data_IF_143595796691
#
_entry.id   IF_143595796691
#
_cell.length_a   1.000
_cell.length_b   1.000
_cell.length_c   1.000
_cell.angle_alpha   90.00
_cell.angle_beta   90.00
_cell.angle_gamma   90.00
#
_symmetry.space_group_name_H-M   'P 1'
#
loop_
_entity.id
_entity.type
_entity.pdbx_description
1 polymer ?
#
# COMPACT_ATOMS: atom_id res chain seq x y z
N UNK A 1 -33.64 6.95 48.60
CA UNK A 1 -34.02 6.92 47.25
C UNK A 1 -33.26 6.93 46.07
N UNK A 2 -32.70 6.36 45.60
CA UNK A 2 -31.91 6.70 44.48
C UNK A 2 -32.62 6.74 43.35
N UNK A 3 -32.06 7.75 42.22
CA UNK A 3 -31.54 7.01 41.21
C UNK A 3 -30.34 7.88 40.48
N UNK A 4 -29.61 7.25 40.36
CA UNK A 4 -28.19 7.08 39.41
C UNK A 4 -27.96 7.32 38.13
N UNK A 5 -27.99 8.86 37.46
CA UNK A 5 -28.32 8.65 36.58
C UNK A 5 -27.03 8.36 35.46
N UNK A 6 -27.44 7.19 34.57
CA UNK A 6 -26.51 6.06 33.78
C UNK A 6 -25.53 7.46 33.26
N UNK A 7 -23.97 7.11 33.17
CA UNK A 7 -23.27 7.31 32.21
C UNK A 7 -23.15 7.12 30.59
N UNK A 8 -23.35 7.87 29.78
CA UNK A 8 -23.83 7.80 28.40
C UNK A 8 -22.38 6.80 27.62
N UNK A 9 -22.48 5.86 27.26
CA UNK A 9 -21.45 5.17 26.90
C UNK A 9 -21.28 6.02 25.56
N UNK A 10 -20.46 6.77 25.54
CA UNK A 10 -19.63 7.38 24.48
C UNK A 10 -19.16 6.25 23.78
N UNK A 11 -20.04 5.12 22.87
CA UNK A 11 -19.30 4.93 21.13
C UNK A 11 -18.22 5.79 20.76
N UNK A 12 -17.06 5.80 20.95
CA UNK A 12 -15.65 6.01 20.73
C UNK A 12 -15.82 4.51 19.31
N UNK A 13 -16.65 5.33 18.45
CA UNK A 13 -16.31 4.52 17.20
C UNK A 13 -15.35 4.99 16.65
N UNK A 14 -14.38 3.57 16.58
CA UNK A 14 -13.46 3.75 16.30
C UNK A 14 -12.87 3.98 14.37
N UNK A 15 -13.47 5.12 14.27
CA UNK A 15 -13.58 5.26 12.76
C UNK A 15 -12.80 5.68 12.25
N UNK A 16 -12.46 5.05 11.44
CA UNK A 16 -11.39 5.04 9.74
C UNK A 16 -11.49 6.28 9.23
N UNK A 17 -10.53 7.54 9.84
CA UNK A 17 -10.55 8.68 9.12
C UNK A 17 -9.29 8.75 8.99
N UNK A 18 -9.16 9.40 7.25
CA UNK A 18 -8.46 9.66 6.39
C UNK A 18 -7.61 11.12 6.20
N UNK A 19 -8.47 11.70 7.08
CA UNK A 19 -7.58 13.01 7.92
C UNK A 19 -6.17 12.71 8.33
N UNK A 20 -5.21 13.06 8.11
CA UNK A 20 -3.40 12.90 8.58
C UNK A 20 -2.98 11.95 8.01
N UNK A 21 -4.01 10.89 7.51
CA UNK A 21 -3.16 9.85 6.52
C UNK A 21 -2.34 10.47 4.94
N UNK A 22 -1.31 10.59 4.53
CA UNK A 22 -1.32 10.79 3.17
C UNK A 22 -1.29 10.44 2.15
N UNK A 23 -1.25 10.73 1.10
CA UNK A 23 -2.22 10.25 -0.33
C UNK A 23 -0.94 9.18 -0.96
N UNK A 24 -0.88 7.96 -0.97
CA UNK A 24 -0.26 7.41 -1.80
C UNK A 24 0.10 7.81 -3.07
N UNK A 25 1.08 8.49 -3.53
CA UNK A 25 1.10 8.59 -5.14
C UNK A 25 1.22 7.95 -6.10
N UNK A 26 1.73 8.20 -7.36
CA UNK A 26 1.46 7.21 -8.64
C UNK A 26 2.80 6.10 -8.04
N UNK A 27 2.53 4.73 -8.80
CA UNK A 27 3.67 4.42 -9.03
C UNK A 27 4.78 4.44 -9.47
N UNK A 28 5.79 5.29 -8.80
CA UNK A 28 7.14 5.72 -9.70
C UNK A 28 8.23 5.58 -8.81
N UNK A 29 9.04 5.73 -9.41
CA UNK A 29 10.94 5.64 -8.35
C UNK A 29 10.78 6.88 -7.29
N UNK A 30 10.18 7.78 -7.39
CA UNK A 30 10.06 8.41 -5.71
C UNK A 30 8.65 8.44 -5.34
N UNK A 31 7.96 7.23 -5.67
CA UNK A 31 6.81 6.77 -4.49
C UNK A 31 6.87 6.70 -2.99
N UNK A 32 5.89 7.45 -2.25
CA UNK A 32 5.36 7.24 -0.87
C UNK A 32 5.12 6.26 -0.31
N UNK A 33 5.30 5.25 -1.50
CA UNK A 33 4.49 3.83 -0.84
C UNK A 33 5.54 3.29 0.66
N UNK A 34 6.55 3.23 0.90
CA UNK A 34 7.00 2.65 2.18
C UNK A 34 6.91 3.25 3.16
N UNK A 35 6.51 5.08 2.78
CA UNK A 35 6.17 5.57 4.02
C UNK A 35 4.28 5.84 4.87
N UNK A 36 3.70 5.55 3.13
CA UNK A 36 2.19 5.56 3.14
C UNK A 36 1.70 3.98 3.90
N UNK A 37 2.31 2.82 3.66
CA UNK A 37 2.10 1.71 4.03
C UNK A 37 2.34 1.44 5.17
N UNK A 38 3.39 2.11 6.00
CA UNK A 38 3.76 2.02 7.52
C UNK A 38 2.31 2.93 8.22
N UNK A 39 2.85 3.80 7.66
CA UNK A 39 1.01 4.80 8.36
C UNK A 39 0.27 4.16 8.53
N UNK A 40 -0.26 3.63 7.30
CA UNK A 40 -1.55 3.03 7.45
C UNK A 40 -1.77 1.43 8.19
N UNK A 41 -0.31 0.90 8.17
CA UNK A 41 -0.59 -0.52 9.09
C UNK A 41 -0.72 0.17 10.44
N UNK A 42 0.41 1.02 10.81
CA UNK A 42 -0.07 1.54 12.24
C UNK A 42 -2.15 1.93 12.45
N UNK A 43 -1.50 2.84 11.43
CA UNK A 43 -3.78 3.35 11.88
C UNK A 43 -4.15 1.94 12.01
N UNK A 44 -4.43 0.82 11.20
CA UNK A 44 -4.99 -0.42 10.88
C UNK A 44 -5.27 -0.71 12.22
N UNK A 45 -3.78 -0.73 12.59
CA UNK A 45 -2.86 -1.82 14.25
C UNK A 45 -3.82 -1.20 15.30
N UNK A 46 -3.93 0.14 15.06
CA UNK A 46 -4.60 0.94 16.82
C UNK A 46 -6.29 1.16 16.26
N UNK A 47 -6.62 0.37 15.12
CA UNK A 47 -8.34 -0.17 15.06
C UNK A 47 -8.73 -1.82 15.09
N UNK A 48 -7.50 -2.50 15.66
CA UNK A 48 -7.05 -3.84 15.49
C UNK A 48 -8.24 -3.90 14.25
N UNK A 49 -7.98 -3.83 12.84
CA UNK A 49 -8.14 -3.77 11.45
C UNK A 49 -6.62 -4.61 10.84
N UNK A 50 -5.81 -4.54 11.10
CA UNK A 50 -4.58 -4.90 10.62
C UNK A 50 -4.80 -6.23 10.26
N UNK A 51 -5.51 -7.16 11.09
CA UNK A 51 -5.41 -8.65 10.63
C UNK A 51 -5.99 -8.77 8.94
N UNK A 52 -6.69 -8.03 8.30
CA UNK A 52 -7.15 -7.67 7.22
C UNK A 52 -6.42 -7.89 6.35
N UNK A 53 -5.00 -6.94 6.61
CA UNK A 53 -3.62 -7.26 5.71
C UNK A 53 -3.09 -8.52 5.41
N UNK A 54 -3.53 -9.65 6.24
CA UNK A 54 -2.98 -10.87 6.10
C UNK A 54 -3.73 -12.24 5.16
N UNK A 55 -3.32 -13.41 4.71
CA UNK A 55 -4.35 -14.01 4.31
C UNK A 55 -4.67 -14.72 5.08
N UNK A 56 -6.36 -14.73 5.05
CA UNK A 56 -7.12 -15.28 6.13
C UNK A 56 -7.88 -16.58 5.63
N UNK A 57 -8.34 -17.54 6.10
CA UNK A 57 -8.64 -18.55 5.59
C UNK A 57 -10.70 -18.46 5.92
N UNK A 58 -11.21 -18.88 4.78
CA UNK A 58 -12.89 -18.22 5.25
C UNK A 58 -13.60 -19.03 6.47
N UNK A 59 -13.31 -19.92 6.99
CA UNK A 59 -13.64 -20.61 8.60
C UNK A 59 -12.91 -19.80 9.61
N UNK A 60 -12.11 -18.89 9.36
CA UNK A 60 -11.29 -18.52 10.36
C UNK A 60 -11.72 -16.28 10.37
N UNK A 61 -12.96 -16.30 9.54
CA UNK A 61 -13.57 -14.79 9.17
C UNK A 61 -14.83 -14.75 10.68
N UNK A 62 -14.37 -13.52 11.47
CA UNK A 62 -15.11 -13.13 12.64
C UNK A 62 -16.63 -12.37 11.69
N UNK A 63 -17.53 -12.40 12.66
CA UNK A 63 -18.87 -11.96 12.47
C UNK A 63 -18.90 -10.60 11.74
N UNK A 64 -17.57 -9.76 12.32
CA UNK A 64 -17.70 -8.53 11.69
C UNK A 64 -16.99 -8.25 10.81
N UNK A 65 -16.50 -9.23 10.34
CA UNK A 65 -14.83 -9.31 8.86
C UNK A 65 -15.47 -8.68 7.80
N UNK A 66 -16.51 -8.82 7.36
CA UNK A 66 -17.25 -8.29 5.66
C UNK A 66 -17.62 -6.88 6.00
N UNK A 67 -17.71 -6.48 7.49
CA UNK A 67 -18.14 -4.79 7.42
C UNK A 67 -16.77 -4.85 7.45
N UNK A 68 -15.92 -4.70 8.74
CA UNK A 68 -14.61 -4.23 8.53
C UNK A 68 -13.53 -4.42 7.12
N UNK A 69 -13.71 -5.00 6.23
CA UNK A 69 -13.15 -5.58 5.43
C UNK A 69 -13.66 -4.05 4.25
N UNK A 70 -15.30 -3.99 4.50
CA UNK A 70 -15.90 -3.03 3.55
C UNK A 70 -15.60 -2.00 3.78
N UNK A 71 -15.10 -1.80 5.32
CA UNK A 71 -14.37 0.02 5.91
C UNK A 71 -13.19 0.24 5.57
N UNK A 72 -12.37 -0.92 5.45
CA UNK A 72 -10.88 -1.07 5.16
C UNK A 72 -10.82 -0.73 3.27
N UNK A 73 -11.70 -1.69 2.54
CA UNK A 73 -11.32 -1.18 1.14
C UNK A 73 -11.60 0.27 1.03
N UNK A 74 -12.83 0.98 1.51
CA UNK A 74 -13.19 2.37 1.27
C UNK A 74 -12.11 3.03 1.68
N UNK A 75 -11.51 2.87 2.57
CA UNK A 75 -10.21 3.59 3.43
C UNK A 75 -9.17 3.83 2.58
N UNK A 76 -9.06 2.78 1.98
CA UNK A 76 -7.82 2.36 0.76
C UNK A 76 -7.88 3.42 -0.31
N UNK A 77 -9.18 2.93 -0.70
CA UNK A 77 -9.48 3.84 -1.86
C UNK A 77 -9.60 5.18 -2.10
N UNK A 78 -10.08 5.59 -0.72
CA UNK A 78 -9.98 7.52 -0.20
C UNK A 78 -8.18 7.71 -0.08
N UNK A 79 -7.23 6.69 0.33
CA UNK A 79 -5.80 7.62 0.65
C UNK A 79 -4.91 7.09 -0.54
N UNK A 80 -5.47 7.29 -1.45
CA UNK A 80 -4.78 6.77 -2.80
C UNK A 80 -4.89 7.60 -3.81
N UNK A 81 -3.90 7.66 -5.04
CA UNK A 81 -4.14 8.71 -5.85
C UNK A 81 -4.64 8.08 -7.06
N UNK A 82 -5.70 8.87 -7.83
CA UNK A 82 -6.40 8.46 -8.91
C UNK A 82 -5.55 7.09 -9.75
N UNK A 83 -4.38 7.73 -9.88
CA UNK A 83 -2.98 6.47 -10.94
C UNK A 83 -2.94 5.09 -10.63
N UNK A 84 -3.68 4.94 -9.02
CA UNK A 84 -3.47 3.83 -8.06
C UNK A 84 -4.87 2.79 -8.43
N UNK A 85 -6.29 3.76 -8.79
CA UNK A 85 -7.31 3.22 -8.74
C UNK A 85 -7.39 1.89 -9.61
N UNK A 86 -6.70 2.01 -10.83
CA UNK A 86 -7.12 0.59 -12.08
C UNK A 86 -6.31 -0.54 -10.92
N UNK A 87 -5.57 -0.45 -10.46
CA UNK A 87 -4.76 -1.36 -9.66
C UNK A 87 -5.50 -1.69 -8.89
N UNK A 88 -6.51 -1.51 -8.03
CA UNK A 88 -7.29 -2.13 -7.11
C UNK A 88 -8.71 -2.28 -7.32
N UNK A 89 -9.25 -1.96 -8.24
CA UNK A 89 -10.83 -1.62 -9.06
C UNK A 89 -10.76 -3.13 -9.26
N UNK A 90 -9.84 -4.08 -9.76
CA UNK A 90 -10.38 -5.85 -9.32
C UNK A 90 -10.80 -6.05 -8.34
N UNK A 91 -10.38 -5.71 -6.87
CA UNK A 91 -10.71 -6.02 -5.30
C UNK A 91 -11.86 -4.90 -5.05
N UNK A 92 -13.28 -4.96 -5.45
CA UNK A 92 -13.86 -3.92 -4.41
C UNK A 92 -14.35 -4.15 -3.28
N UNK A 93 -14.22 -5.29 -2.85
CA UNK A 93 -14.69 -6.15 -1.85
C UNK A 93 -13.39 -7.05 -1.27
N UNK A 94 -12.30 -7.06 -1.82
CA UNK A 94 -11.22 -7.39 -0.78
C UNK A 94 -9.80 -6.05 -0.38
N UNK A 95 -9.97 -5.95 1.27
CA UNK A 95 -9.06 -5.30 1.50
C UNK A 95 -7.48 -5.82 1.03
N UNK A 96 -7.48 -7.18 1.15
CA UNK A 96 -6.48 -7.76 1.09
C UNK A 96 -5.52 -7.74 -0.52
N UNK A 97 -6.64 -8.32 -1.28
CA UNK A 97 -6.58 -7.97 -2.59
C UNK A 97 -6.04 -6.88 -3.33
N UNK A 98 -6.65 -5.45 -2.38
CA UNK A 98 -6.18 -4.66 -2.75
C UNK A 98 -5.12 -3.44 -1.79
N UNK A 99 -4.70 -4.02 -1.34
CA UNK A 99 -3.31 -3.96 -0.78
C UNK A 99 -2.21 -4.98 -1.09
N UNK A 100 -2.02 -6.15 -1.75
CA UNK A 100 -1.19 -6.68 -2.81
C UNK A 100 -0.98 -5.89 -3.74
N UNK A 101 -2.16 -5.65 -4.55
CA UNK A 101 -2.25 -5.24 -5.68
C UNK A 101 -1.30 -3.48 -5.56
N UNK A 102 -1.47 -3.17 -4.74
CA UNK A 102 -0.67 -1.69 -4.07
C UNK A 102 1.05 -2.00 -3.78
N UNK A 103 1.04 -2.75 -3.13
CA UNK A 103 2.47 -3.51 -2.35
C UNK A 103 2.82 -3.79 -3.84
N UNK A 104 2.81 -4.69 -4.80
CA UNK A 104 3.06 -5.35 -5.86
C UNK A 104 3.59 -4.03 -6.92
N UNK A 105 2.35 -3.54 -7.23
CA UNK A 105 2.79 -2.19 -8.45
C UNK A 105 4.04 -1.63 -7.95
N UNK A 106 3.76 -0.62 -6.57
CA UNK A 106 4.78 -0.32 -5.78
C UNK A 106 6.17 -0.44 -5.94
N UNK A 107 6.36 -1.69 -5.54
CA UNK A 107 7.62 -2.44 -5.41
C UNK A 107 8.03 -2.53 -6.97
N UNK A 108 7.81 -2.90 -7.69
CA UNK A 108 8.10 -3.13 -8.99
C UNK A 108 8.21 -2.26 -10.08
N UNK A 109 7.81 -0.85 -9.09
CA UNK A 109 7.55 0.35 -9.62
C UNK A 109 8.78 1.54 -9.45
N UNK A 110 9.34 1.00 -7.71
CA UNK A 110 10.78 1.24 -7.18
C UNK A 110 12.26 1.32 -7.56
N UNK A 111 12.97 2.24 -7.43
CA UNK A 111 14.33 1.60 -6.86
C UNK A 111 14.88 0.38 -6.94
N UNK A 112 13.41 -0.27 -5.92
CA UNK A 112 14.14 -1.10 -4.93
C UNK A 112 13.52 -2.69 -6.34
N UNK A 113 12.74 -2.23 -7.27
CA UNK A 113 12.07 -3.25 -7.34
C UNK A 113 13.01 -3.88 -8.94
N UNK A 114 12.81 -4.85 -9.07
CA UNK A 114 13.17 -6.05 -10.24
C UNK A 114 12.61 -5.42 -11.23
N UNK A 115 11.44 -5.24 -11.81
CA UNK A 115 10.85 -4.75 -12.90
C UNK A 115 11.75 -3.54 -13.18
N UNK A 116 11.22 -2.36 -11.90
CA UNK A 116 12.14 -1.15 -13.15
C UNK A 116 13.33 -1.43 -13.34
N UNK A 117 14.37 -1.89 -12.23
CA UNK A 117 15.49 -2.28 -12.91
C UNK A 117 15.87 -2.84 -14.39
N UNK A 118 14.58 -3.60 -14.44
CA UNK A 118 14.96 -4.67 -15.88
C UNK A 118 14.55 -3.64 -16.94
N UNK A 119 13.54 -2.96 -16.65
CA UNK A 119 13.01 -1.68 -17.61
C UNK A 119 14.00 -0.86 -17.91
N UNK A 120 14.71 -0.18 -16.90
CA UNK A 120 15.60 0.60 -16.80
C UNK A 120 16.83 0.08 -17.53
N UNK A 121 17.39 -1.39 -17.48
CA UNK A 121 18.74 -1.43 -18.05
C UNK A 121 18.12 -2.04 -19.60
N UNK A 122 16.96 -2.76 -20.25
CA UNK A 122 16.61 -2.91 -21.53
C UNK A 122 16.36 -1.42 -21.98
N UNK A 123 16.10 -0.50 -21.33
CA UNK A 123 15.46 0.85 -22.40
C UNK A 123 16.73 1.41 -22.23
N UNK A 124 17.87 2.00 -21.11
CA UNK A 124 18.75 2.29 -21.25
C UNK A 124 19.90 2.85 -22.96
N UNK A 125 19.95 3.45 -23.09
CA UNK A 125 20.82 4.12 -24.06
C UNK A 125 21.84 4.44 -24.46
N UNK A 126 23.25 4.48 -24.97
CA UNK A 126 24.40 5.22 -24.66
C UNK A 126 24.19 6.62 -25.82
N UNK A 127 24.08 7.28 -24.36
CA UNK A 127 23.74 9.32 -24.64
C UNK A 127 25.24 9.76 -24.59
N UNK A 128 25.32 10.24 -25.47
CA UNK A 128 27.02 10.67 -26.02
C UNK A 128 27.91 9.81 -26.29
N UNK A 129 29.29 10.26 -26.32
CA UNK A 129 30.51 8.95 -26.91
C UNK A 129 31.50 8.27 -25.16
N UNK A 130 30.83 8.43 -24.26
CA UNK A 130 31.46 7.79 -23.49
C UNK A 130 30.90 6.28 -22.82
N UNK A 131 31.72 5.44 -23.30
CA UNK A 131 31.18 4.41 -23.58
C UNK A 131 31.50 3.67 -22.12
N UNK A 132 32.08 4.06 -21.55
CA UNK A 132 32.67 3.81 -20.10
C UNK A 132 31.84 4.25 -19.06
N UNK A 133 31.29 5.38 -19.26
CA UNK A 133 30.53 5.53 -18.29
C UNK A 133 29.01 4.79 -18.38
N UNK A 134 28.53 4.61 -19.76
CA UNK A 134 27.58 3.71 -19.86
C UNK A 134 27.70 2.41 -19.34
N UNK A 135 28.55 1.63 -19.67
CA UNK A 135 29.16 0.53 -19.46
C UNK A 135 28.81 0.14 -17.71
N UNK A 136 29.28 1.20 -16.88
CA UNK A 136 28.85 1.58 -15.57
C UNK A 136 27.83 1.77 -14.84
N UNK A 137 26.79 2.54 -15.50
CA UNK A 137 25.36 2.40 -15.57
C UNK A 137 24.51 1.22 -15.38
N UNK A 138 25.03 0.79 -16.81
CA UNK A 138 24.61 -0.45 -17.13
C UNK A 138 24.79 -1.64 -16.00
N UNK A 139 26.14 -1.41 -15.82
CA UNK A 139 26.66 -2.25 -14.16
C UNK A 139 25.90 -1.81 -12.88
N UNK A 140 25.40 -0.75 -13.10
CA UNK A 140 24.85 -0.68 -11.34
C UNK A 140 23.54 -0.93 -11.74
N UNK A 141 22.84 -1.09 -12.76
CA UNK A 141 21.36 -1.57 -13.05
C UNK A 141 21.39 -3.28 -12.71
N UNK A 142 22.40 -3.89 -13.06
CA UNK A 142 22.92 -5.08 -13.35
C UNK A 142 22.47 -5.51 -11.46
N UNK A 143 23.75 -4.50 -11.05
CA UNK A 143 24.02 -5.60 -9.31
C UNK A 143 22.55 -5.27 -8.83
N UNK A 144 21.59 -3.82 -8.83
CA UNK A 144 20.57 -3.26 -8.20
C UNK A 144 19.44 -4.54 -8.85
N UNK A 145 19.39 -4.88 -10.21
CA UNK A 145 18.62 -6.26 -10.02
C UNK A 145 19.03 -7.84 -9.72
N UNK A 146 20.09 -8.23 -9.12
CA UNK A 146 20.32 -9.04 -8.08
C UNK A 146 20.14 -8.54 -6.67
N UNK A 147 20.05 -7.90 -6.25
CA UNK A 147 20.04 -7.25 -4.93
C UNK A 147 18.76 -7.55 -4.27
N UNK A 148 17.35 -7.94 -5.28
CA UNK A 148 15.69 -7.72 -5.05
C UNK A 148 16.09 -9.08 -4.74
#
# INVERSE_FOLDING_TARGET
MADAAVPNNSDSSLSLKVAGIPQLSAPDPSSNYPNWSFVVTVHLLSLNLAYLLKPIKPEEQSASWAKDNADVCSFIARTVHQDNLCFIRPFPDDAKGMWDALQDTHLDSTAGGRIYWLRKLVTLRLSGEDIDAHIKEMAMCAVRLKSG
#
